data_IF_744704225058
#
_entry.id   IF_744704225058
#
_cell.length_a   1.000
_cell.length_b   1.000
_cell.length_c   1.000
_cell.angle_alpha   90.00
_cell.angle_beta   90.00
_cell.angle_gamma   90.00
#
_symmetry.space_group_name_H-M   'P 1'
#
loop_
_entity.id
_entity.type
_entity.pdbx_description
1 polymer ?
#
# COMPACT_ATOMS: atom_id res chain seq x y z
N UNK A 1 28.19 -3.18 34.74
CA UNK A 1 29.33 -2.46 33.63
C UNK A 1 28.58 -2.60 32.35
N UNK A 2 29.16 -1.16 32.21
CA UNK A 2 28.76 -0.93 31.12
C UNK A 2 29.81 -1.50 29.65
N UNK A 3 29.16 -1.78 28.56
CA UNK A 3 30.26 -2.35 27.65
C UNK A 3 30.09 -1.56 26.66
N UNK A 4 31.28 -0.74 26.38
CA UNK A 4 31.39 0.34 24.97
C UNK A 4 31.28 -1.08 23.71
N UNK A 5 30.56 -0.32 22.71
CA UNK A 5 30.89 -1.18 21.54
C UNK A 5 32.20 -1.16 20.87
N UNK A 6 32.81 -2.28 20.90
CA UNK A 6 34.30 -2.66 19.66
C UNK A 6 33.31 -2.21 18.14
N UNK A 7 33.74 -1.04 17.91
CA UNK A 7 33.66 -0.58 16.58
C UNK A 7 34.97 -1.46 15.62
N UNK A 8 34.78 -2.73 15.59
CA UNK A 8 35.81 -3.56 14.64
C UNK A 8 35.39 -3.65 12.94
N UNK A 9 34.71 -2.61 12.49
CA UNK A 9 34.11 -2.27 11.00
C UNK A 9 34.27 -1.07 10.99
N UNK A 10 34.42 -0.55 10.43
CA UNK A 10 34.12 1.08 9.84
C UNK A 10 33.81 0.98 7.98
N UNK A 11 32.64 0.97 7.93
CA UNK A 11 32.48 1.45 6.30
C UNK A 11 32.75 2.32 5.90
N UNK A 12 34.03 2.46 4.94
CA UNK A 12 34.34 4.43 4.46
C UNK A 12 32.90 4.19 3.28
N UNK A 13 32.58 5.36 3.75
CA UNK A 13 30.68 6.10 2.96
C UNK A 13 31.77 6.88 2.12
N UNK A 14 31.97 6.91 0.78
CA UNK A 14 31.85 7.90 -0.20
C UNK A 14 30.96 8.78 -0.25
N UNK A 15 31.31 9.99 0.36
CA UNK A 15 30.22 11.22 0.31
C UNK A 15 31.12 12.42 -1.18
N UNK A 16 30.70 12.64 -1.70
CA UNK A 16 30.85 13.36 -3.02
C UNK A 16 30.24 14.64 -3.38
N UNK A 17 30.63 16.23 -3.25
CA UNK A 17 29.57 17.17 -3.28
C UNK A 17 29.99 17.91 -4.71
N UNK A 18 28.59 18.30 -4.94
CA UNK A 18 28.66 19.07 -6.12
C UNK A 18 29.56 20.15 -5.97
N UNK A 19 30.01 20.74 -6.83
CA UNK A 19 31.06 21.80 -6.75
C UNK A 19 30.31 23.14 -7.27
N UNK A 20 29.02 22.50 -8.31
CA UNK A 20 27.93 23.58 -8.12
C UNK A 20 27.19 24.08 -7.55
N UNK A 21 27.28 23.41 -6.31
CA UNK A 21 26.26 24.00 -5.41
C UNK A 21 27.12 24.35 -4.12
N UNK A 22 26.55 26.43 -3.88
CA UNK A 22 27.25 26.53 -2.59
C UNK A 22 26.24 26.23 -1.23
N UNK A 23 26.35 25.33 -1.27
CA UNK A 23 25.92 24.60 0.39
C UNK A 23 25.49 25.48 1.65
N UNK A 24 26.06 26.21 1.86
CA UNK A 24 26.04 27.28 2.69
C UNK A 24 25.19 28.52 2.38
N UNK A 25 24.53 28.34 1.31
CA UNK A 25 23.37 29.06 0.88
C UNK A 25 22.41 28.16 0.72
N UNK A 26 22.17 26.91 1.07
CA UNK A 26 21.29 25.84 0.17
C UNK A 26 19.88 26.36 0.95
N UNK A 27 19.63 26.80 2.33
CA UNK A 27 18.23 27.50 2.33
C UNK A 27 17.75 28.58 1.51
N UNK A 28 18.91 29.16 1.47
CA UNK A 28 18.26 31.14 0.40
C UNK A 28 18.10 29.89 -1.26
N UNK A 29 18.67 28.72 -1.43
CA UNK A 29 18.30 28.21 -3.04
C UNK A 29 17.19 27.46 -3.06
N UNK A 30 17.12 26.80 -1.87
CA UNK A 30 15.87 26.08 -1.77
C UNK A 30 14.28 26.28 -1.25
N UNK A 31 14.19 28.08 -0.77
CA UNK A 31 13.56 29.00 -1.06
C UNK A 31 13.38 29.67 -2.28
N UNK A 32 14.13 30.03 -3.03
CA UNK A 32 14.31 30.51 -4.67
C UNK A 32 13.27 29.55 -5.44
N UNK A 33 13.78 28.23 -5.31
CA UNK A 33 13.33 27.23 -6.14
C UNK A 33 11.68 26.95 -5.56
N UNK A 34 11.80 27.30 -4.53
CA UNK A 34 10.06 26.83 -4.09
C UNK A 34 9.60 28.12 -4.70
N UNK A 35 9.53 28.94 -4.37
CA UNK A 35 9.15 30.52 -4.87
C UNK A 35 8.89 30.41 -6.65
N UNK A 36 10.13 29.74 -7.08
CA UNK A 36 9.76 29.65 -8.76
C UNK A 36 8.79 28.39 -9.04
N UNK A 37 9.16 27.47 -8.79
CA UNK A 37 8.26 26.06 -8.43
C UNK A 37 6.32 27.22 -8.45
N UNK A 38 6.25 27.92 -7.34
CA UNK A 38 5.03 28.19 -7.08
C UNK A 38 4.60 29.27 -8.30
N UNK A 39 5.42 30.18 -8.59
CA UNK A 39 5.22 31.24 -9.07
C UNK A 39 4.66 29.84 -10.70
N UNK A 40 5.12 29.16 -11.40
CA UNK A 40 4.90 28.87 -12.26
C UNK A 40 3.65 27.79 -12.18
N UNK A 41 3.50 27.20 -11.14
CA UNK A 41 2.40 26.46 -10.75
C UNK A 41 1.43 27.45 -10.93
N UNK A 42 1.05 29.05 -10.22
CA UNK A 42 0.04 30.09 -9.91
C UNK A 42 -0.31 30.12 -11.60
N UNK A 43 0.87 30.51 -12.58
CA UNK A 43 0.40 30.84 -14.29
C UNK A 43 -0.61 29.71 -14.57
N UNK A 44 -0.80 28.35 -14.17
CA UNK A 44 -1.51 27.35 -14.70
C UNK A 44 -2.59 27.15 -13.95
N UNK A 45 -2.75 27.10 -12.85
CA UNK A 45 -3.54 26.54 -11.43
C UNK A 45 -3.94 27.34 -10.70
N UNK A 46 -5.05 27.89 -10.45
CA UNK A 46 -5.60 27.96 -9.09
C UNK A 46 -5.89 27.55 -8.07
N UNK A 47 -5.32 26.45 -8.04
CA UNK A 47 -5.48 26.20 -6.47
C UNK A 47 -4.89 26.76 -5.01
N UNK A 48 -3.93 27.82 -5.86
CA UNK A 48 -3.35 28.79 -4.47
C UNK A 48 -4.50 29.66 -4.09
N UNK A 49 -5.64 29.67 -4.63
CA UNK A 49 -6.56 30.58 -4.20
C UNK A 49 -7.68 29.85 -3.03
N UNK A 50 -8.01 30.81 -1.67
CA UNK A 50 -7.93 29.93 -1.01
C UNK A 50 -9.39 30.49 -0.69
N UNK A 51 -10.95 29.90 -0.69
CA UNK A 51 -12.01 30.31 -0.43
C UNK A 51 -12.19 30.61 0.98
N UNK A 52 -12.98 31.68 1.29
CA UNK A 52 -13.21 31.67 2.84
C UNK A 52 -14.73 30.46 2.66
N UNK A 53 -14.94 30.35 3.96
CA UNK A 53 -16.14 29.33 4.08
C UNK A 53 -17.37 30.04 4.10
N UNK A 54 -18.44 28.93 4.29
CA UNK A 54 -19.64 30.08 3.52
C UNK A 54 -20.39 30.74 4.90
N UNK A 55 -21.04 32.37 4.84
CA UNK A 55 -20.99 33.13 5.86
C UNK A 55 -22.08 32.39 7.19
N UNK A 56 -23.09 31.26 6.58
CA UNK A 56 -23.53 30.68 7.75
C UNK A 56 -22.90 29.56 9.04
N UNK A 57 -21.43 29.22 8.22
CA UNK A 57 -20.76 29.05 9.38
C UNK A 57 -20.18 29.24 10.35
N UNK A 58 -20.00 30.03 10.16
CA UNK A 58 -19.90 31.64 11.24
C UNK A 58 -20.57 31.16 12.80
N UNK A 59 -21.68 30.88 12.54
CA UNK A 59 -22.83 30.73 13.93
C UNK A 59 -23.06 29.26 13.65
N UNK A 60 -23.41 28.24 12.84
CA UNK A 60 -23.10 26.79 13.05
C UNK A 60 -23.14 26.19 11.60
N UNK A 61 -22.38 24.58 12.03
CA UNK A 61 -21.88 24.21 10.71
C UNK A 61 -23.37 23.50 10.57
N UNK A 62 -23.94 24.22 9.28
CA UNK A 62 -25.32 23.22 8.59
C UNK A 62 -24.60 22.19 7.52
N UNK A 63 -25.46 21.15 7.30
CA UNK A 63 -24.91 20.37 5.89
C UNK A 63 -25.27 21.24 4.52
N UNK A 64 -24.18 21.40 3.22
CA UNK A 64 -24.74 21.78 2.53
C UNK A 64 -25.47 20.92 1.32
N UNK A 65 -26.70 21.65 1.21
CA UNK A 65 -27.86 21.08 0.21
C UNK A 65 -26.91 20.94 -0.83
N UNK A 66 -26.96 21.60 -1.71
CA UNK A 66 -26.20 22.20 -3.20
C UNK A 66 -24.69 22.90 -2.93
N UNK A 67 -23.44 21.64 -3.55
CA UNK A 67 -22.46 22.38 -3.70
C UNK A 67 -22.56 23.86 -4.60
N UNK A 68 -23.31 23.94 -5.66
CA UNK A 68 -23.46 25.00 -6.56
C UNK A 68 -23.89 26.10 -5.84
N UNK A 69 -24.26 26.01 -4.83
CA UNK A 69 -24.72 27.44 -3.92
C UNK A 69 -23.59 28.21 -3.17
N UNK A 70 -22.47 27.29 -3.65
CA UNK A 70 -21.31 28.41 -2.93
C UNK A 70 -20.52 28.52 -3.76
N UNK A 71 -20.25 29.95 -4.04
CA UNK A 71 -19.45 31.08 -5.21
C UNK A 71 -18.33 30.34 -5.29
N UNK A 72 -17.30 30.06 -4.64
CA UNK A 72 -16.15 29.51 -4.49
C UNK A 72 -16.02 28.27 -5.16
N UNK A 73 -17.29 27.20 -4.91
CA UNK A 73 -16.86 26.28 -5.67
C UNK A 73 -17.09 26.01 -7.18
N UNK A 74 -17.99 26.96 -7.15
CA UNK A 74 -18.77 27.45 -9.02
C UNK A 74 -17.41 27.91 -9.40
N UNK A 75 -16.75 28.92 -8.76
CA UNK A 75 -15.67 29.65 -9.27
C UNK A 75 -14.39 28.08 -9.35
N UNK A 76 -14.27 27.10 -9.00
CA UNK A 76 -13.38 26.20 -9.39
C UNK A 76 -13.86 25.38 -10.68
N UNK A 77 -14.88 25.22 -10.91
CA UNK A 77 -15.13 24.73 -11.97
C UNK A 77 -15.51 23.45 -11.67
N UNK A 78 -15.81 22.81 -10.18
CA UNK A 78 -16.58 21.60 -10.06
C UNK A 78 -17.88 21.52 -10.51
N UNK A 79 -18.01 19.98 -10.83
CA UNK A 79 -18.70 19.90 -11.38
C UNK A 79 -19.79 18.55 -10.79
N UNK A 80 -20.87 17.88 -10.65
CA UNK A 80 -21.19 17.03 -10.10
C UNK A 80 -20.64 15.37 -10.84
N UNK A 81 -19.94 15.48 -12.22
CA UNK A 81 -19.71 14.64 -12.22
C UNK A 81 -18.02 14.02 -11.89
N UNK A 82 -17.73 15.62 -11.64
CA UNK A 82 -15.98 15.40 -11.57
C UNK A 82 -16.20 15.25 -9.91
N UNK A 83 -16.81 14.97 -8.96
CA UNK A 83 -16.96 14.35 -7.72
C UNK A 83 -17.68 12.95 -7.72
N UNK A 84 -18.37 12.85 -8.92
CA UNK A 84 -19.04 10.97 -9.22
C UNK A 84 -17.53 10.39 -9.50
N UNK A 85 -16.63 11.18 -10.67
CA UNK A 85 -14.98 10.37 -10.65
C UNK A 85 -14.47 10.51 -9.88
N UNK A 86 -14.22 11.31 -9.24
CA UNK A 86 -13.47 11.67 -7.98
C UNK A 86 -13.67 10.74 -6.58
N UNK A 87 -15.22 9.74 -6.47
CA UNK A 87 -15.53 8.79 -5.41
C UNK A 87 -15.47 7.69 -6.05
N UNK A 88 -15.57 7.52 -7.81
CA UNK A 88 -15.50 5.99 -8.19
C UNK A 88 -14.06 6.05 -8.21
N UNK A 89 -13.26 6.60 -8.49
CA UNK A 89 -11.72 6.20 -8.38
C UNK A 89 -11.45 5.77 -7.06
N UNK A 90 -11.85 4.59 -6.24
CA UNK A 90 -11.54 3.78 -5.42
C UNK A 90 -11.03 4.80 -3.81
N UNK A 91 -12.20 4.85 -3.55
CA UNK A 91 -12.19 4.65 -1.67
C UNK A 91 -12.13 3.30 -1.73
N UNK A 92 -10.76 2.75 -1.49
CA UNK A 92 -10.87 1.29 -1.10
C UNK A 92 -11.99 0.78 0.15
N UNK A 93 -12.33 -0.24 -0.09
CA UNK A 93 -13.37 -0.94 0.97
C UNK A 93 -13.34 -0.59 2.59
N UNK A 94 -13.82 -0.32 3.66
CA UNK A 94 -13.73 -0.06 4.82
C UNK A 94 -12.58 -0.69 5.76
N UNK A 95 -12.39 -2.12 5.46
CA UNK A 95 -11.24 -3.25 5.56
C UNK A 95 -10.18 -3.45 4.66
N UNK A 96 -10.33 -2.42 3.85
CA UNK A 96 -8.88 -2.66 2.96
C UNK A 96 -7.47 -2.39 3.27
N UNK A 97 -7.12 -1.42 4.36
CA UNK A 97 -6.12 -0.91 5.28
C UNK A 97 -5.90 -2.23 6.16
N UNK A 98 -6.64 -2.79 7.01
CA UNK A 98 -6.87 -4.07 7.86
C UNK A 98 -5.91 -5.41 7.04
N UNK A 99 -6.67 -5.57 5.49
CA UNK A 99 -6.43 -6.29 4.35
C UNK A 99 -4.55 -6.17 3.89
N UNK A 100 -4.91 -4.92 3.93
CA UNK A 100 -3.07 -4.61 3.64
C UNK A 100 -2.11 -4.60 4.28
N UNK A 101 -2.28 -4.66 5.50
CA UNK A 101 -1.09 -4.73 6.46
C UNK A 101 -1.33 -6.10 6.76
N UNK A 102 -2.06 -6.68 7.38
CA UNK A 102 -2.45 -8.19 6.97
C UNK A 102 -1.03 -9.11 6.12
N UNK A 103 -1.61 -8.88 4.49
CA UNK A 103 -0.50 -9.31 3.37
C UNK A 103 0.56 -8.61 3.96
N UNK A 104 0.91 -7.38 3.82
CA UNK A 104 2.73 -7.29 4.32
C UNK A 104 3.04 -7.59 4.74
N UNK A 105 2.35 -7.95 6.33
CA UNK A 105 3.25 -9.23 7.42
C UNK A 105 3.64 -9.93 6.77
N UNK A 106 2.76 -11.14 6.35
CA UNK A 106 3.04 -12.20 5.83
C UNK A 106 4.03 -11.98 4.54
N UNK A 107 3.90 -11.07 3.46
CA UNK A 107 4.70 -10.96 2.53
C UNK A 107 6.61 -10.85 3.36
N UNK A 108 6.77 -9.79 4.29
CA UNK A 108 7.82 -10.02 4.38
C UNK A 108 7.98 -11.27 5.74
N UNK A 109 7.63 -12.19 5.86
CA UNK A 109 7.92 -13.15 6.97
C UNK A 109 8.88 -13.61 5.89
N UNK A 110 9.72 -14.91 6.87
CA UNK A 110 11.31 -15.00 6.25
C UNK A 110 10.65 -16.41 5.98
N UNK A 111 9.81 -16.72 5.81
CA UNK A 111 8.86 -18.10 4.73
C UNK A 111 8.52 -18.04 3.83
N UNK A 112 7.88 -16.63 3.81
CA UNK A 112 7.01 -16.38 2.35
C UNK A 112 8.09 -16.13 1.17
N UNK A 113 9.39 -16.25 0.49
CA UNK A 113 9.95 -16.72 -0.28
C UNK A 113 9.49 -17.29 -1.54
N UNK A 114 8.91 -18.21 -1.11
CA UNK A 114 8.90 -19.28 -1.90
C UNK A 114 7.00 -18.72 -2.91
N UNK A 115 6.59 -17.98 -2.24
CA UNK A 115 4.81 -17.36 -2.39
C UNK A 115 4.99 -16.30 -3.28
N UNK A 116 5.64 -15.38 -3.11
CA UNK A 116 6.18 -14.21 -3.21
C UNK A 116 5.80 -13.72 -4.93
N UNK A 117 5.90 -14.56 -5.64
CA UNK A 117 5.27 -14.44 -7.13
C UNK A 117 4.76 -15.77 -7.93
N UNK A 118 4.27 -15.35 -8.84
CA UNK A 118 3.78 -17.00 -9.70
C UNK A 118 4.71 -17.66 -9.74
N UNK A 119 4.26 -18.86 -10.14
CA UNK A 119 5.30 -20.14 -10.39
C UNK A 119 5.63 -20.03 -11.78
N UNK A 120 7.14 -19.96 -12.03
CA UNK A 120 7.01 -20.24 -13.77
C UNK A 120 6.46 -21.07 -14.41
N UNK A 121 5.70 -20.67 -15.24
CA UNK A 121 5.19 -22.03 -16.11
C UNK A 121 6.77 -22.49 -17.32
N UNK A 122 7.64 -21.46 -17.39
CA UNK A 122 8.88 -21.78 -18.34
C UNK A 122 10.20 -23.13 -17.67
N UNK A 123 10.25 -22.56 -16.31
CA UNK A 123 10.86 -23.00 -15.24
C UNK A 123 10.11 -24.59 -14.76
N UNK A 124 8.55 -24.75 -14.60
CA UNK A 124 8.26 -25.68 -14.09
C UNK A 124 6.66 -25.73 -15.15
N UNK A 125 7.01 -26.58 -15.94
CA UNK A 125 5.61 -26.59 -17.15
C UNK A 125 4.65 -27.40 -16.36
N UNK A 126 4.88 -28.56 -15.88
CA UNK A 126 3.94 -29.34 -15.52
C UNK A 126 3.08 -28.63 -14.19
N UNK A 127 3.65 -27.79 -13.68
CA UNK A 127 2.88 -26.85 -12.55
C UNK A 127 1.15 -26.65 -13.10
N UNK A 128 0.85 -25.97 -13.71
CA UNK A 128 -0.01 -25.48 -14.68
C UNK A 128 -1.05 -26.83 -15.16
N UNK A 129 -0.45 -28.27 -15.21
CA UNK A 129 -1.09 -29.23 -15.84
C UNK A 129 -1.90 -29.93 -13.93
N UNK A 130 -1.42 -29.71 -12.80
CA UNK A 130 -1.49 -30.30 -11.58
C UNK A 130 -2.42 -29.77 -10.75
N UNK A 131 -2.27 -27.58 -10.91
CA UNK A 131 -2.43 -27.16 -10.50
C UNK A 131 -3.45 -26.42 -11.23
N UNK A 132 -4.85 -26.38 -10.62
CA UNK A 132 -6.26 -26.27 -11.25
C UNK A 132 -6.73 -24.13 -10.99
N UNK A 133 -5.93 -23.64 -9.84
CA UNK A 133 -6.16 -22.37 -9.63
C UNK A 133 -4.55 -22.36 -8.91
N UNK A 134 -3.72 -21.39 -9.62
CA UNK A 134 -2.89 -21.02 -9.10
C UNK A 134 -3.03 -19.66 -8.07
N UNK A 135 -1.84 -19.63 -7.50
CA UNK A 135 -2.13 -18.38 -6.73
C UNK A 135 -0.51 -17.75 -6.02
N UNK A 136 -0.43 -16.86 -5.68
CA UNK A 136 0.85 -16.24 -5.07
C UNK A 136 0.53 -14.78 -4.22
N UNK A 137 1.18 -14.30 -3.63
CA UNK A 137 0.99 -13.25 -2.49
C UNK A 137 1.47 -11.86 -3.23
N UNK A 138 2.12 -12.21 -4.75
CA UNK A 138 2.10 -11.38 -5.31
C UNK A 138 0.77 -10.43 -6.31
N UNK A 139 0.49 -12.21 -6.47
CA UNK A 139 -1.43 -11.91 -7.23
C UNK A 139 -2.58 -11.44 -6.25
N UNK A 140 -2.30 -11.71 -5.17
CA UNK A 140 -3.02 -11.59 -3.98
C UNK A 140 -3.06 -9.54 -3.66
N UNK A 141 -1.67 -9.32 -3.71
CA UNK A 141 -1.61 -7.95 -3.73
C UNK A 141 -2.43 -6.99 -4.76
N UNK A 142 -2.20 -7.62 -6.40
CA UNK A 142 -2.88 -7.05 -7.31
C UNK A 142 -3.95 -6.50 -6.88
N UNK A 143 -4.60 -7.90 -7.02
CA UNK A 143 -6.32 -8.02 -6.73
C UNK A 143 -6.74 -7.17 -5.13
N UNK A 144 -5.82 -6.96 -4.09
CA UNK A 144 -6.32 -5.87 -3.11
C UNK A 144 -6.01 -4.62 -3.63
N UNK A 145 -5.40 -4.13 -4.42
CA UNK A 145 -5.17 -2.61 -4.54
C UNK A 145 -6.26 -2.56 -5.87
N UNK A 146 -7.05 -3.85 -6.41
CA UNK A 146 -7.64 -3.73 -7.42
C UNK A 146 -9.29 -3.80 -6.75
N UNK A 147 -9.41 -3.54 -5.60
CA UNK A 147 -10.78 -3.90 -4.85
C UNK A 147 -11.25 -4.96 -5.05
N UNK A 148 -10.82 -6.49 -5.48
CA UNK A 148 -11.40 -7.68 -5.89
C UNK A 148 -11.96 -8.26 -4.76
N UNK A 149 -11.02 -7.70 -3.33
CA UNK A 149 -11.50 -8.34 -2.21
C UNK A 149 -12.98 -7.49 -1.72
N UNK A 150 -13.89 -8.29 -1.08
CA UNK A 150 -15.15 -7.22 -1.09
C UNK A 150 -15.29 -7.90 0.86
N UNK A 151 -14.18 -8.55 1.25
CA UNK A 151 -13.53 -8.71 2.47
C UNK A 151 -12.67 -9.63 2.82
N UNK A 152 -12.35 -9.79 4.17
CA UNK A 152 -10.93 -10.59 4.55
C UNK A 152 -11.24 -12.13 4.40
N UNK A 153 -12.29 -12.53 4.07
CA UNK A 153 -13.10 -14.14 3.80
C UNK A 153 -12.41 -14.27 2.59
N UNK A 154 -12.21 -13.63 1.49
CA UNK A 154 -12.05 -13.72 -0.04
C UNK A 154 -10.39 -13.99 -0.19
N UNK A 155 -9.85 -12.91 0.67
CA UNK A 155 -8.11 -12.90 0.84
C UNK A 155 -7.79 -14.25 1.40
N UNK A 156 -8.71 -14.67 2.49
CA UNK A 156 -7.91 -15.58 2.99
C UNK A 156 -8.40 -17.01 2.20
N UNK A 157 -9.34 -17.17 1.39
CA UNK A 157 -9.49 -18.10 0.51
C UNK A 157 -8.40 -18.43 -0.69
N UNK A 158 -7.71 -16.79 -0.76
CA UNK A 158 -6.51 -17.16 -2.02
C UNK A 158 -5.25 -17.55 -0.73
N UNK A 159 -5.21 -17.00 0.35
CA UNK A 159 -4.28 -17.52 0.94
C UNK A 159 -3.93 -19.06 1.01
N UNK A 160 -5.68 -19.39 1.75
CA UNK A 160 -5.36 -21.18 1.47
C UNK A 160 -5.55 -21.65 0.12
N UNK A 161 -5.48 -21.11 -0.81
CA UNK A 161 -5.25 -21.63 -2.18
C UNK A 161 -3.12 -21.78 -2.38
N UNK A 162 -2.84 -20.47 -1.86
CA UNK A 162 -1.05 -20.41 -1.96
C UNK A 162 -0.93 -21.87 -1.05
N UNK A 163 -0.86 -22.20 0.12
CA UNK A 163 -0.46 -22.74 0.71
C UNK A 163 -0.68 -24.22 0.34
N UNK A 164 -2.20 -24.68 0.33
CA UNK A 164 -2.91 -25.59 -0.68
C UNK A 164 -1.92 -26.15 -1.84
N UNK A 165 -1.94 -25.67 -2.74
CA UNK A 165 -1.76 -25.50 -4.10
C UNK A 165 0.02 -26.41 -3.88
N UNK A 166 0.72 -25.71 -3.04
CA UNK A 166 2.27 -25.48 -2.07
C UNK A 166 2.27 -26.92 -1.83
N UNK A 167 1.75 -27.42 -0.99
CA UNK A 167 0.99 -28.90 -0.34
C UNK A 167 0.83 -30.02 -1.55
N UNK A 168 -0.21 -29.50 -2.59
CA UNK A 168 -0.15 -30.24 -3.44
C UNK A 168 0.54 -30.99 -3.96
N UNK A 169 1.57 -29.71 -4.99
CA UNK A 169 2.55 -29.88 -6.26
C UNK A 169 3.63 -30.72 -5.60
N UNK A 170 4.33 -30.42 -4.40
CA UNK A 170 5.44 -30.28 -3.50
C UNK A 170 5.58 -32.11 -2.67
N UNK A 171 6.21 -32.81 -2.16
CA UNK A 171 6.44 -33.85 -1.89
C UNK A 171 6.69 -33.26 -0.05
N UNK A 172 6.40 -33.99 0.69
CA UNK A 172 6.31 -33.81 2.24
C UNK A 172 7.94 -33.91 2.52
N UNK A 173 8.43 -32.66 3.39
CA UNK A 173 9.59 -32.80 3.72
C UNK A 173 10.47 -31.88 2.67
N UNK A 174 9.81 -31.46 1.71
CA UNK A 174 10.86 -30.04 0.77
C UNK A 174 11.02 -29.08 1.36
N UNK A 175 11.82 -27.82 0.95
CA UNK A 175 11.76 -26.79 1.62
C UNK A 175 10.80 -25.99 1.72
N UNK A 176 10.02 -26.49 0.17
CA UNK A 176 8.69 -25.43 0.37
C UNK A 176 7.40 -26.13 1.08
N UNK A 177 7.54 -26.78 0.93
CA UNK A 177 6.43 -27.33 2.25
C UNK A 177 6.77 -27.32 3.36
N UNK A 178 7.85 -27.43 3.83
CA UNK A 178 8.37 -26.27 5.57
C UNK A 178 8.11 -24.99 5.44
N UNK A 179 8.40 -24.34 4.24
CA UNK A 179 8.06 -23.20 4.31
C UNK A 179 6.28 -22.71 4.27
N UNK A 180 5.83 -23.70 3.84
CA UNK A 180 4.03 -23.26 3.68
C UNK A 180 3.64 -23.41 5.11
N UNK A 181 4.29 -24.55 5.66
CA UNK A 181 3.91 -24.89 7.35
C UNK A 181 4.30 -23.95 8.08
N UNK A 182 5.42 -23.49 7.99
CA UNK A 182 6.05 -22.42 8.60
C UNK A 182 5.17 -21.01 8.63
N UNK A 183 4.90 -20.51 7.62
CA UNK A 183 3.79 -19.02 6.97
C UNK A 183 2.26 -19.56 7.71
N UNK A 184 2.01 -20.72 8.02
CA UNK A 184 0.49 -21.06 8.20
C UNK A 184 0.81 -20.94 9.85
N UNK A 185 1.42 -21.00 9.95
CA UNK A 185 2.02 -20.70 11.77
C UNK A 185 1.75 -19.28 12.38
N UNK A 186 2.33 -18.73 11.27
CA UNK A 186 2.78 -17.43 11.57
C UNK A 186 1.55 -16.83 11.36
N UNK A 187 0.49 -16.65 9.95
CA UNK A 187 -0.49 -16.59 10.38
C UNK A 187 -1.52 -16.28 10.77
N UNK A 188 -1.60 -17.83 11.80
CA UNK A 188 -2.43 -17.83 12.48
C UNK A 188 -2.26 -17.23 13.91
N UNK A 189 -1.14 -16.54 14.42
CA UNK A 189 -0.60 -15.86 15.21
C UNK A 189 -1.05 -14.27 14.84
N UNK A 190 -0.98 -14.03 13.68
CA UNK A 190 -1.34 -12.49 13.32
C UNK A 190 -2.94 -12.44 13.09
N UNK A 191 -3.23 -13.95 13.14
CA UNK A 191 -5.08 -13.73 13.28
C UNK A 191 -5.75 -13.68 14.47
N UNK A 192 -4.72 -13.99 15.65
CA UNK A 192 -5.29 -14.09 16.44
C UNK A 192 -5.08 -13.13 17.75
N UNK A 193 -4.16 -11.89 16.53
CA UNK A 193 -4.23 -10.25 17.23
C UNK A 193 -5.09 -9.43 16.40
N UNK A 194 -5.66 -9.90 15.76
CA UNK A 194 -6.39 -9.22 15.06
C UNK A 194 -8.36 -9.33 15.27
N UNK A 195 -8.68 -8.16 16.03
CA UNK A 195 -10.04 -8.45 16.17
C UNK A 195 -11.13 -8.80 14.88
N UNK A 196 -11.94 -9.67 14.90
CA UNK A 196 -12.80 -9.83 14.13
C UNK A 196 -12.46 -10.70 12.79
N UNK A 197 -11.30 -11.41 12.85
CA UNK A 197 -10.59 -12.45 12.29
C UNK A 197 -10.35 -13.45 12.26
N UNK A 198 -10.92 -14.07 13.85
CA UNK A 198 -10.80 -15.09 14.15
C UNK A 198 -11.77 -16.61 13.55
N UNK A 199 -10.76 -17.48 13.20
CA UNK A 199 -10.86 -18.74 12.43
C UNK A 199 -11.22 -18.72 10.65
N UNK A 200 -10.87 -17.39 10.69
CA UNK A 200 -10.81 -17.24 8.85
C UNK A 200 -9.73 -18.49 8.24
N UNK A 201 -8.93 -18.21 8.89
CA UNK A 201 -7.70 -20.06 8.78
C UNK A 201 -7.81 -21.08 8.65
N UNK A 202 -9.33 -21.66 9.47
CA UNK A 202 -9.54 -23.00 9.79
C UNK A 202 -10.95 -23.26 8.29
#
# INVERSE_FOLDING_TARGET
MGYIKDYEGGTLMQCSMLPKIRYLEAGRMLLKQKETVLAKMRALSRNHIVHAPPKQWKVKITPITNPLSILAILATGWSPSMDDFSREHRRHGPQFNEMRRFLNEIRNHKQAWPFLSPVSRDEVPEYYEVIEQPMDLGTMEEKLESDEYEGPEQLMRDLKLVLGNCRLFNEQGTVYVKCAGGLERFVRRVLGEMSGWEGLLD
#
